data_IF_283372201367
#
_entry.id   IF_283372201367
#
_cell.length_a   1.000
_cell.length_b   1.000
_cell.length_c   1.000
_cell.angle_alpha   90.00
_cell.angle_beta   90.00
_cell.angle_gamma   90.00
#
_symmetry.space_group_name_H-M   'P 1'
#
loop_
_entity.id
_entity.type
_entity.pdbx_description
1 polymer ?
#
# COMPACT_ATOMS: atom_id res chain seq x y z
N UNK A 1 -8.63 8.66 5.55
CA UNK A 1 -7.21 7.62 5.99
C UNK A 1 -7.07 7.75 7.21
N UNK A 2 -6.87 8.43 8.33
CA UNK A 2 -6.41 8.19 9.59
C UNK A 2 -7.60 7.90 10.16
N UNK A 3 -8.99 7.58 9.74
CA UNK A 3 -9.63 7.28 10.76
C UNK A 3 -9.20 5.28 10.44
N UNK A 4 -9.79 4.71 9.58
CA UNK A 4 -9.44 3.38 8.77
C UNK A 4 -7.92 2.98 9.40
N UNK A 5 -6.71 4.08 9.33
CA UNK A 5 -5.62 3.21 9.50
C UNK A 5 -5.55 3.02 11.41
N UNK A 6 -5.85 3.90 11.90
CA UNK A 6 -5.89 3.71 13.62
C UNK A 6 -7.14 2.63 13.73
N UNK A 7 -8.20 2.45 13.36
CA UNK A 7 -8.87 1.37 13.69
C UNK A 7 -8.04 -0.33 12.79
N UNK A 8 -7.47 -0.56 12.10
CA UNK A 8 -7.00 -1.67 11.48
C UNK A 8 -4.89 -1.83 11.79
N UNK A 9 -5.05 -0.69 12.61
CA UNK A 9 -3.79 -0.88 13.57
C UNK A 9 -3.95 -1.63 14.92
N UNK A 10 -4.97 -1.03 15.20
CA UNK A 10 -5.51 -1.46 16.63
C UNK A 10 -6.02 -2.99 16.54
N UNK A 11 -6.91 -3.09 15.64
CA UNK A 11 -7.29 -4.88 15.32
C UNK A 11 -6.30 -5.76 14.29
N UNK A 12 -5.05 -5.24 14.29
CA UNK A 12 -3.84 -5.73 13.34
C UNK A 12 -4.01 -6.38 11.84
N UNK A 13 -5.68 -5.63 11.53
CA UNK A 13 -6.06 -6.06 10.26
C UNK A 13 -5.30 -5.42 8.87
N UNK A 14 -4.85 -6.43 7.90
CA UNK A 14 -4.38 -5.67 6.57
C UNK A 14 -5.27 -4.62 5.91
N UNK A 15 -4.89 -3.72 5.36
CA UNK A 15 -5.94 -3.14 4.56
C UNK A 15 -5.22 -2.79 3.06
N UNK A 16 -5.89 -2.35 1.79
CA UNK A 16 -4.88 -1.68 0.95
C UNK A 16 -5.74 -0.09 0.85
N UNK A 17 -4.45 0.58 0.85
CA UNK A 17 -5.07 2.20 0.64
C UNK A 17 -4.76 2.61 -0.97
N UNK A 18 -5.52 3.43 -1.72
CA UNK A 18 -5.48 3.65 -2.82
C UNK A 18 -5.82 5.62 -3.15
N UNK A 19 -4.98 5.82 -3.72
CA UNK A 19 -5.33 7.44 -4.14
C UNK A 19 -4.90 7.85 -5.86
N UNK A 20 -5.99 9.02 -6.08
CA UNK A 20 -5.32 9.64 -7.38
C UNK A 20 -5.44 11.14 -7.00
N UNK A 21 -4.69 12.14 -8.06
CA UNK A 21 -4.09 13.47 -7.68
C UNK A 21 -4.97 14.34 -7.61
N UNK A 22 -4.88 15.10 -7.48
CA UNK A 22 -5.86 16.42 -7.26
C UNK A 22 -5.87 16.78 -8.98
N UNK A 23 -4.52 16.72 -9.54
CA UNK A 23 -4.31 17.16 -11.01
C UNK A 23 -4.81 15.63 -12.09
N UNK A 24 -5.21 14.56 -11.32
CA UNK A 24 -5.89 13.08 -12.16
C UNK A 24 -4.91 12.91 -12.98
N UNK A 25 -3.62 13.38 -13.04
CA UNK A 25 -2.25 12.77 -13.62
C UNK A 25 -1.32 11.68 -12.80
N UNK A 26 -1.75 11.25 -11.76
CA UNK A 26 -1.12 10.45 -10.78
C UNK A 26 -1.97 9.84 -9.64
N UNK A 27 -1.21 8.55 -9.82
CA UNK A 27 -2.30 7.73 -8.53
C UNK A 27 -1.36 6.48 -8.04
N UNK A 28 -1.93 5.94 -6.70
CA UNK A 28 -0.92 5.00 -6.44
C UNK A 28 -2.21 4.30 -5.28
N UNK A 29 -0.77 2.90 -5.08
CA UNK A 29 -1.75 1.76 -4.55
C UNK A 29 -0.76 1.11 -3.37
N UNK A 30 -1.09 1.35 -1.75
CA UNK A 30 -0.53 1.08 -0.59
C UNK A 30 -1.10 -0.04 0.09
N UNK A 31 -0.18 -1.25 0.20
CA UNK A 31 -0.40 -2.39 1.23
C UNK A 31 -0.47 -2.25 2.49
N UNK A 32 -1.06 -2.17 3.57
CA UNK A 32 -0.92 -1.71 4.88
C UNK A 32 -1.11 -3.25 5.67
N UNK A 33 0.03 -3.54 6.30
CA UNK A 33 0.16 -4.47 7.11
C UNK A 33 0.61 -3.81 8.31
N UNK A 34 -0.27 -3.91 9.63
CA UNK A 34 0.24 -3.32 10.63
C UNK A 34 1.26 -3.79 10.66
N UNK A 35 2.67 -3.37 11.44
CA UNK A 35 4.37 -3.98 12.24
C UNK A 35 4.84 -4.56 11.06
N UNK A 36 4.63 -4.90 9.58
CA UNK A 36 5.19 -5.19 9.03
C UNK A 36 5.52 -4.24 7.53
N UNK A 37 4.28 -3.80 7.38
CA UNK A 37 4.62 -2.56 6.25
C UNK A 37 4.64 -0.92 6.73
N UNK A 38 4.66 0.03 5.75
CA UNK A 38 4.48 1.40 6.61
C UNK A 38 2.96 1.67 6.48
N UNK A 39 2.61 1.95 8.33
CA UNK A 39 1.13 2.28 7.95
C UNK A 39 1.24 3.43 7.72
N UNK A 40 -0.21 4.35 7.46
CA UNK A 40 -0.64 5.92 6.85
C UNK A 40 0.22 6.50 8.08
N UNK A 41 0.45 6.53 9.06
CA UNK A 41 0.93 7.08 9.54
C UNK A 41 2.93 7.39 10.41
N UNK A 42 3.12 5.91 9.28
CA UNK A 42 4.50 5.93 9.41
C UNK A 42 5.33 7.38 8.93
N UNK A 43 4.50 7.78 7.43
CA UNK A 43 5.16 8.89 6.65
C UNK A 43 3.84 9.69 5.84
N UNK A 44 3.01 10.68 7.46
CA UNK A 44 1.90 11.38 6.93
C UNK A 44 2.20 12.36 6.31
N UNK A 45 0.95 12.55 4.99
CA UNK A 45 1.30 14.30 4.28
C UNK A 45 1.89 15.05 5.07
N UNK A 46 2.32 16.22 4.76
CA UNK A 46 2.58 17.74 5.38
C UNK A 46 1.09 18.01 6.01
N UNK A 47 0.18 18.21 5.43
CA UNK A 47 -1.36 18.98 5.99
C UNK A 47 -1.53 17.86 7.25
N UNK A 48 -1.20 16.61 7.04
CA UNK A 48 -1.42 15.46 8.82
C UNK A 48 -0.61 15.97 9.48
N UNK A 49 0.56 16.32 9.28
CA UNK A 49 1.81 16.67 10.32
C UNK A 49 1.82 17.47 10.81
N UNK A 50 1.37 18.55 10.24
CA UNK A 50 1.16 19.70 10.36
C UNK A 50 0.08 20.44 10.96
N UNK A 51 -0.91 19.38 11.58
CA UNK A 51 -2.18 19.99 12.03
C UNK A 51 -3.08 20.82 11.13
N UNK A 52 -2.83 21.49 9.84
CA UNK A 52 -3.60 22.05 9.41
C UNK A 52 -4.79 21.51 9.17
N UNK A 53 -6.61 22.06 9.53
CA UNK A 53 -7.14 21.41 8.43
C UNK A 53 -7.86 21.05 7.19
N UNK A 54 -7.34 20.12 6.57
CA UNK A 54 -7.68 19.30 5.39
C UNK A 54 -8.59 20.52 4.23
N UNK A 55 -9.62 21.31 5.07
CA UNK A 55 -10.94 22.11 4.72
C UNK A 55 -10.15 23.41 4.26
N UNK A 56 -9.26 23.97 4.95
CA UNK A 56 -8.44 24.95 4.92
C UNK A 56 -7.87 25.58 3.42
N UNK A 57 -7.45 24.19 2.70
CA UNK A 57 -6.78 23.59 1.78
C UNK A 57 -8.14 23.66 0.75
N UNK A 58 -8.99 23.60 0.57
CA UNK A 58 -10.03 23.20 -0.09
C UNK A 58 -10.31 24.77 -0.59
N UNK A 59 -10.76 25.15 -1.80
CA UNK A 59 -11.33 26.50 -1.92
C UNK A 59 -12.65 26.12 -2.65
N UNK A 60 -13.97 27.09 -2.11
CA UNK A 60 -15.22 27.02 -2.31
C UNK A 60 -15.23 27.15 -3.77
N UNK A 61 -15.76 26.28 -4.36
CA UNK A 61 -16.31 26.84 -6.05
C UNK A 61 -15.14 25.99 -7.06
N UNK A 62 -14.10 25.39 -6.34
CA UNK A 62 -12.84 24.91 -6.76
C UNK A 62 -13.59 23.07 -6.29
N UNK A 63 -13.13 22.47 -7.67
CA UNK A 63 -13.40 20.74 -8.12
C UNK A 63 -11.58 20.51 -8.42
N UNK A 64 -11.42 19.04 -7.59
CA UNK A 64 -10.32 18.66 -7.94
C UNK A 64 -10.30 18.12 -9.32
N UNK A 65 -9.53 17.94 -10.26
CA UNK A 65 -9.79 17.39 -11.54
C UNK A 65 -9.95 15.79 -11.54
N UNK A 66 -10.91 15.19 -12.18
CA UNK A 66 -11.20 13.66 -12.18
C UNK A 66 -10.88 12.54 -13.42
N UNK A 67 -10.08 12.12 -13.76
CA UNK A 67 -10.15 11.51 -15.21
C UNK A 67 -10.34 10.21 -14.84
N UNK A 68 -11.37 9.58 -15.48
CA UNK A 68 -12.07 8.18 -15.42
C UNK A 68 -10.83 7.66 -15.95
N UNK A 69 -9.99 8.04 -17.02
CA UNK A 69 -8.76 6.62 -16.80
C UNK A 69 -7.86 6.66 -16.13
N UNK A 70 -7.81 7.80 -15.01
CA UNK A 70 -6.19 7.02 -14.14
C UNK A 70 -7.25 6.31 -12.97
N UNK A 71 -8.37 6.96 -12.71
CA UNK A 71 -9.43 5.87 -11.57
C UNK A 71 -9.82 4.35 -12.25
N UNK A 72 -9.95 4.43 -13.17
CA UNK A 72 -9.60 3.16 -13.78
C UNK A 72 -8.38 2.34 -13.75
N UNK A 73 -7.56 2.77 -14.01
CA UNK A 73 -6.19 2.51 -13.77
C UNK A 73 -5.82 1.91 -12.03
N UNK A 74 -6.16 2.70 -11.28
CA UNK A 74 -5.77 2.66 -10.44
C UNK A 74 -7.01 1.62 -9.28
N UNK A 75 -7.85 1.61 -9.56
CA UNK A 75 -8.88 1.02 -9.45
C UNK A 75 -9.13 -0.85 -10.15
N UNK A 76 -7.80 -0.62 -11.32
CA UNK A 76 -7.55 -2.06 -12.28
C UNK A 76 -7.00 -3.10 -10.67
N UNK A 77 -5.79 -1.91 -10.88
CA UNK A 77 -4.05 -1.98 -9.91
C UNK A 77 -4.87 -2.54 -8.51
N UNK A 78 -5.61 -2.10 -7.69
CA UNK A 78 -6.27 -2.47 -6.71
C UNK A 78 -7.12 -3.89 -6.46
N UNK A 79 -7.63 -4.01 -7.60
CA UNK A 79 -8.58 -5.13 -7.68
C UNK A 79 -7.18 -6.41 -8.19
N UNK A 80 -6.69 -6.01 -8.93
CA UNK A 80 -5.30 -7.34 -9.27
C UNK A 80 -4.73 -7.58 -8.02
N UNK A 81 -4.15 -6.58 -6.89
CA UNK A 81 -3.54 -6.82 -6.11
C UNK A 81 -4.48 -7.34 -4.71
N UNK A 82 -5.69 -7.16 -4.77
CA UNK A 82 -6.37 -7.86 -3.43
C UNK A 82 -6.73 -9.27 -4.39
N UNK A 83 -6.64 -9.51 -5.82
CA UNK A 83 -6.82 -10.55 -5.55
C UNK A 83 -5.53 -11.59 -5.93
N UNK A 84 -4.48 -11.18 -6.04
CA UNK A 84 -3.10 -11.75 -5.72
C UNK A 84 -2.92 -12.26 -4.36
N UNK A 85 -2.93 -11.16 -3.85
CA UNK A 85 -3.35 -11.45 -2.25
C UNK A 85 -4.13 -13.01 -1.54
N UNK A 86 -5.55 -12.76 -1.90
CA UNK A 86 -6.53 -13.36 -1.57
C UNK A 86 -6.52 -15.17 -2.06
N UNK A 87 -5.79 -15.16 -3.47
CA UNK A 87 -5.82 -16.19 -4.34
C UNK A 87 -4.29 -17.20 -4.31
N UNK A 88 -3.52 -16.19 -3.63
CA UNK A 88 -2.25 -16.62 -3.40
C UNK A 88 -1.35 -16.97 -4.89
N UNK A 89 -1.53 -15.93 -5.85
CA UNK A 89 -0.68 -16.12 -6.94
C UNK A 89 0.01 -14.75 -7.47
N UNK A 90 1.06 -14.79 -8.01
CA UNK A 90 1.82 -13.44 -8.71
C UNK A 90 2.40 -13.64 -7.32
N UNK A 91 2.67 -12.06 -7.49
CA UNK A 91 3.64 -11.25 -6.09
C UNK A 91 2.46 -10.17 -5.98
N UNK A 92 2.65 -10.16 -4.66
CA UNK A 92 1.17 -8.80 -4.26
C UNK A 92 2.34 -7.57 -4.14
N UNK A 93 2.51 -6.32 -4.75
CA UNK A 93 3.19 -5.60 -4.87
C UNK A 93 2.90 -4.65 -3.47
N UNK A 94 3.52 -4.33 -2.86
CA UNK A 94 3.49 -3.77 -1.23
C UNK A 94 3.31 -1.59 -1.59
N UNK A 95 4.05 -1.11 -2.73
CA UNK A 95 3.66 -0.10 -3.07
C UNK A 95 4.05 -0.08 -5.01
N UNK A 96 2.96 0.60 -5.16
CA UNK A 96 2.93 0.96 -6.78
C UNK A 96 2.45 2.45 -6.95
N UNK A 97 3.36 3.22 -7.67
CA UNK A 97 2.80 4.52 -8.41
C UNK A 97 2.13 4.24 -9.47
N UNK A 98 1.71 5.30 -10.14
CA UNK A 98 1.21 5.21 -11.20
C UNK A 98 1.59 6.88 -11.65
N UNK A 99 2.12 7.53 -12.88
CA UNK A 99 2.87 8.74 -13.72
C UNK A 99 2.12 8.82 -14.93
N UNK A 100 1.18 9.23 -15.16
CA UNK A 100 0.22 8.83 -16.31
C UNK A 100 1.10 9.98 -17.25
N UNK A 101 1.59 10.97 -16.99
CA UNK A 101 2.90 11.90 -18.03
C UNK A 101 3.79 11.06 -18.49
N UNK A 102 4.39 10.04 -17.70
CA UNK A 102 5.05 9.22 -18.61
C UNK A 102 5.52 7.84 -18.83
N UNK A 103 3.78 7.55 -18.57
CA UNK A 103 3.05 6.60 -18.04
C UNK A 103 4.48 5.28 -17.49
N UNK A 104 4.80 5.81 -16.10
CA UNK A 104 6.02 5.37 -15.11
C UNK A 104 4.81 4.64 -14.10
N UNK A 105 5.28 3.40 -13.45
CA UNK A 105 5.02 2.55 -12.47
C UNK A 105 6.02 1.89 -11.68
N UNK A 106 5.97 2.85 -10.56
CA UNK A 106 7.02 2.36 -9.80
C UNK A 106 6.81 1.84 -8.47
N UNK A 107 7.48 0.97 -8.29
CA UNK A 107 7.08 -0.22 -7.02
C UNK A 107 8.54 0.39 -6.30
N UNK A 108 8.02 -0.01 -4.52
CA UNK A 108 8.79 0.23 -3.24
C UNK A 108 8.04 -0.82 -2.55
N UNK A 109 8.92 -0.39 -1.22
CA UNK A 109 8.53 -1.39 0.11
C UNK A 109 8.97 -0.05 0.82
N UNK A 110 7.74 0.32 2.03
CA UNK A 110 8.08 0.99 3.12
C UNK A 110 7.42 0.57 4.00
N UNK A 111 8.91 0.61 4.68
CA UNK A 111 9.10 0.12 6.04
C UNK A 111 8.31 0.72 7.04
N UNK A 112 7.87 0.47 8.41
CA UNK A 112 7.28 0.94 9.09
C UNK A 112 7.97 1.92 10.12
N UNK A 113 8.14 3.31 10.50
CA UNK A 113 8.17 3.80 11.64
C UNK A 113 8.82 3.42 12.76
N UNK A 114 9.65 3.11 13.20
CA UNK A 114 10.20 2.95 14.86
C UNK A 114 9.29 3.85 15.80
N UNK A 115 9.40 5.29 15.63
CA UNK A 115 8.49 6.13 16.03
C UNK A 115 7.47 6.93 15.57
N UNK A 116 6.39 5.66 15.39
CA UNK A 116 5.16 6.02 14.56
C UNK A 116 4.55 7.03 15.34
N UNK A 117 3.38 7.91 15.33
CA UNK A 117 2.43 8.94 16.24
C UNK A 117 1.27 7.75 16.63
N UNK A 118 1.39 6.68 15.98
CA UNK A 118 0.34 5.91 16.51
C UNK A 118 0.52 4.57 17.43
N UNK A 119 0.57 4.80 18.61
CA UNK A 119 0.76 3.46 19.31
C UNK A 119 0.29 2.01 19.56
N UNK A 120 -0.35 1.75 18.11
CA UNK A 120 -1.09 0.63 18.00
C UNK A 120 -0.24 0.35 16.83
N UNK A 121 0.33 1.05 15.68
CA UNK A 121 1.30 0.74 15.44
C UNK A 121 2.82 0.25 15.60
N UNK A 122 3.17 1.13 16.67
CA UNK A 122 4.20 0.51 17.61
C UNK A 122 4.70 -1.21 18.02
N UNK A 123 2.68 -1.12 19.05
CA UNK A 123 2.91 -2.49 19.13
C UNK A 123 3.11 -3.73 18.32
N UNK A 124 1.87 -3.31 17.12
CA UNK A 124 2.20 -3.97 15.96
C UNK A 124 3.44 -4.79 15.78
N UNK A 125 4.19 -3.66 15.40
CA UNK A 125 5.84 -3.63 15.35
C UNK A 125 6.78 -4.78 16.03
N UNK A 126 6.36 -4.77 17.45
CA UNK A 126 6.83 -5.68 18.70
C UNK A 126 6.38 -6.96 18.52
N UNK A 127 5.02 -7.04 18.26
CA UNK A 127 4.29 -8.27 17.65
C UNK A 127 5.01 -9.33 16.47
N UNK A 128 5.22 -8.16 15.40
CA UNK A 128 5.83 -8.88 14.07
C UNK A 128 7.00 -9.67 14.12
N UNK A 129 7.87 -8.96 15.23
CA UNK A 129 9.21 -8.96 15.13
C UNK A 129 9.38 -10.23 16.25
N UNK A 130 8.61 -10.24 17.40
CA UNK A 130 8.58 -11.61 17.93
C UNK A 130 8.08 -12.37 16.98
N UNK A 131 7.14 -12.44 15.99
CA UNK A 131 6.52 -13.42 15.33
C UNK A 131 7.75 -13.68 14.15
N UNK A 132 8.61 -13.04 13.70
CA UNK A 132 9.33 -13.37 13.31
C UNK A 132 10.31 -14.44 13.58
N UNK A 133 10.81 -13.94 14.75
CA UNK A 133 11.65 -14.74 15.32
C UNK A 133 11.31 -16.39 15.90
N UNK A 134 10.32 -16.29 15.91
CA UNK A 134 9.32 -17.74 16.07
C UNK A 134 8.67 -18.50 15.15
N UNK A 135 8.98 -17.53 13.73
CA UNK A 135 8.74 -18.45 12.33
C UNK A 135 9.62 -19.62 12.04
N UNK A 136 9.36 -20.54 12.10
CA UNK A 136 10.25 -21.59 11.35
C UNK A 136 10.57 -21.04 10.08
N UNK A 137 12.22 -21.77 9.76
CA UNK A 137 12.88 -21.08 8.49
C UNK A 137 11.86 -21.61 7.04
N UNK A 138 11.27 -20.29 6.85
CA UNK A 138 10.17 -20.56 5.57
C UNK A 138 10.98 -21.85 4.43
N UNK A 139 10.22 -22.78 4.80
CA UNK A 139 10.68 -24.01 3.21
C UNK A 139 10.89 -23.32 2.10
N UNK A 140 12.13 -23.32 1.62
CA UNK A 140 12.56 -22.09 0.58
C UNK A 140 11.36 -22.81 -0.94
N UNK A 141 11.01 -21.62 -1.16
CA UNK A 141 9.53 -21.97 -2.12
C UNK A 141 10.47 -22.50 -2.85
N UNK A 142 9.54 -24.19 -3.08
CA UNK A 142 10.02 -24.73 -3.90
C UNK A 142 10.29 -24.08 -5.44
N UNK A 143 11.47 -23.60 -5.97
CA UNK A 143 11.46 -23.41 -7.29
C UNK A 143 10.87 -24.46 -7.85
N UNK A 144 9.22 -23.83 -8.74
CA UNK A 144 8.94 -25.33 -9.58
C UNK A 144 10.02 -25.02 -10.37
N UNK A 145 10.61 -26.58 -10.67
CA UNK A 145 11.41 -26.35 -11.79
C UNK A 145 10.90 -25.69 -13.18
N UNK A 146 11.84 -25.13 -13.56
CA UNK A 146 11.42 -24.18 -15.06
C UNK A 146 10.88 -25.57 -15.54
N UNK A 147 9.26 -25.98 -15.90
CA UNK A 147 9.61 -27.12 -17.11
C UNK A 147 9.94 -27.30 -17.94
N UNK A 148 10.89 -27.73 -18.62
CA UNK A 148 11.57 -27.26 -19.66
C UNK A 148 10.68 -27.27 -20.77
N UNK A 149 11.10 -26.09 -21.48
CA UNK A 149 10.17 -25.38 -22.57
C UNK A 149 10.33 -26.35 -24.07
N UNK A 150 9.35 -27.59 -24.04
CA UNK A 150 8.87 -28.08 -24.88
C UNK A 150 8.81 -27.35 -26.41
N UNK A 151 9.62 -27.11 -27.13
CA UNK A 151 9.02 -26.92 -28.76
C UNK A 151 8.37 -27.87 -29.15
N UNK A 152 7.20 -27.30 -30.34
CA UNK A 152 6.44 -28.48 -31.25
C UNK A 152 7.82 -28.25 -32.19
N UNK A 153 8.15 -29.51 -32.98
CA UNK A 153 8.95 -29.68 -34.18
C UNK A 153 8.27 -28.94 -35.44
#
# INVERSE_FOLDING_TARGET
>A
RMAVNTACNELGQMWIESGVSENAVSGHLQVIKPGETACFSCAPPLVVASKIDERTLKKDGVCAASLPTTMAVVAGLLVQNSLKHLLGFGTVTQYVGYNALEDFFPTMVMKPNPHCDDNFCVRQQREYLVRLKTRPPEAAVVQKEDVAVVHED
#
